data_IF_038562221315
#
_entry.id   IF_038562221315
#
_cell.length_a   1.000
_cell.length_b   1.000
_cell.length_c   1.000
_cell.angle_alpha   90.00
_cell.angle_beta   90.00
_cell.angle_gamma   90.00
#
_symmetry.space_group_name_H-M   'P 1'
#
loop_
_entity.id
_entity.type
_entity.pdbx_description
1 polymer ?
#
# COMPACT_ATOMS: atom_id res chain seq x y z
N UNK A 1 8.94 -9.47 12.96
CA UNK A 1 9.80 -8.66 12.30
C UNK A 1 9.29 -7.95 11.16
N UNK A 2 9.52 -6.44 11.32
CA UNK A 2 8.87 -5.36 10.25
C UNK A 2 9.18 -5.78 8.88
N UNK A 3 8.41 -5.41 7.87
CA UNK A 3 9.12 -5.72 6.26
C UNK A 3 8.98 -4.34 5.85
N UNK A 4 9.44 -3.29 5.18
CA UNK A 4 9.45 -2.15 4.50
C UNK A 4 9.15 -2.57 3.26
N UNK A 5 7.33 -1.96 2.36
CA UNK A 5 7.58 -2.73 1.04
C UNK A 5 7.13 -0.98 0.29
N UNK A 6 7.16 -1.74 -0.97
CA UNK A 6 6.31 -0.60 -1.95
C UNK A 6 5.32 -0.91 -2.12
N UNK A 7 4.41 -0.43 -2.31
CA UNK A 7 2.75 -1.06 -2.63
C UNK A 7 1.89 0.28 -3.93
N UNK A 8 2.02 -0.65 -4.99
CA UNK A 8 0.84 0.20 -5.77
C UNK A 8 -0.12 -0.24 -5.54
N UNK A 9 -1.21 0.75 -5.54
CA UNK A 9 -2.91 -0.13 -5.34
C UNK A 9 -3.30 1.06 -5.88
N UNK A 10 -4.85 0.87 -5.66
CA UNK A 10 -5.94 1.68 -6.13
C UNK A 10 -6.73 1.79 -5.86
N UNK A 11 -8.08 2.83 -5.23
CA UNK A 11 -8.77 3.41 -4.50
C UNK A 11 -9.70 3.99 -4.98
N UNK A 12 -10.76 4.08 -4.41
CA UNK A 12 -12.48 5.20 -4.49
C UNK A 12 -12.15 6.02 -3.94
N UNK A 13 -12.40 7.40 -3.52
CA UNK A 13 -12.49 8.60 -2.44
C UNK A 13 -13.92 8.15 -1.65
N UNK A 14 -14.60 7.89 -0.67
CA UNK A 14 -15.90 8.05 0.00
C UNK A 14 -16.78 9.19 -0.89
N UNK A 15 -17.80 8.82 -1.55
CA UNK A 15 -18.79 9.80 -2.41
C UNK A 15 -18.11 9.79 -3.91
N UNK A 16 -17.27 9.03 -4.11
CA UNK A 16 -16.88 9.29 -6.06
C UNK A 16 -16.39 8.40 -6.18
N UNK A 17 -16.99 8.11 -7.59
CA UNK A 17 -17.13 7.05 -8.09
C UNK A 17 -15.87 6.81 -9.00
N UNK A 18 -14.87 7.81 -9.24
CA UNK A 18 -13.51 7.76 -10.24
C UNK A 18 -12.36 6.84 -8.97
N UNK A 19 -12.13 5.66 -9.92
CA UNK A 19 -10.80 5.41 -9.49
C UNK A 19 -9.80 5.89 -9.32
N UNK A 20 -9.23 5.73 -8.41
CA UNK A 20 -7.97 6.25 -8.45
C UNK A 20 -6.35 5.77 -8.26
N UNK A 21 -5.33 5.78 -8.35
CA UNK A 21 -4.10 5.17 -8.69
C UNK A 21 -3.10 5.32 -7.72
N UNK A 22 -2.34 4.90 -6.92
CA UNK A 22 -1.48 5.67 -6.28
C UNK A 22 -0.08 4.61 -5.70
N UNK A 23 0.84 4.74 -4.93
CA UNK A 23 2.12 3.92 -4.54
C UNK A 23 2.51 4.97 -3.53
N UNK A 24 3.06 4.28 -2.61
CA UNK A 24 3.55 3.96 -0.89
C UNK A 24 4.43 3.38 -0.35
N UNK A 25 5.10 4.05 0.31
CA UNK A 25 6.12 3.14 1.40
C UNK A 25 5.84 2.37 2.39
N UNK A 26 5.10 1.75 2.97
CA UNK A 26 4.58 1.22 4.23
C UNK A 26 5.85 -0.04 4.84
N UNK A 27 6.04 -0.07 6.43
CA UNK A 27 6.09 -0.83 7.11
C UNK A 27 5.29 -1.58 7.44
N UNK A 28 5.29 -2.86 7.57
CA UNK A 28 4.27 -4.07 7.79
C UNK A 28 4.66 -5.17 8.45
N UNK A 29 3.84 -5.52 9.67
CA UNK A 29 4.99 -6.68 10.45
C UNK A 29 4.95 -8.44 9.62
N UNK A 30 4.30 -8.25 8.13
CA UNK A 30 4.53 -8.92 7.57
C UNK A 30 3.96 -8.63 5.83
N UNK A 31 5.01 -8.66 4.71
CA UNK A 31 4.69 -8.78 3.26
C UNK A 31 3.33 -9.63 2.52
N UNK A 32 2.22 -9.50 3.34
CA UNK A 32 0.99 -10.42 3.08
C UNK A 32 0.11 -9.27 2.79
N UNK A 33 -0.84 -9.17 0.98
CA UNK A 33 -1.53 -8.48 0.68
C UNK A 33 -3.09 -7.77 1.75
N UNK A 34 -3.00 -8.88 2.75
CA UNK A 34 -3.80 -8.69 4.04
C UNK A 34 -3.22 -7.72 5.17
N UNK A 35 -2.27 -7.89 5.39
CA UNK A 35 -1.39 -6.42 6.42
C UNK A 35 -1.50 -5.22 5.85
N UNK A 36 -1.23 -5.02 4.49
CA UNK A 36 -0.68 -4.31 3.45
C UNK A 36 -2.34 -3.65 3.55
N UNK A 37 -3.60 -4.09 3.23
CA UNK A 37 -4.59 -3.51 2.89
C UNK A 37 -5.47 -3.50 4.09
N UNK A 38 -4.97 -3.78 5.80
CA UNK A 38 -4.92 -3.31 6.56
C UNK A 38 -4.98 -2.07 6.90
N UNK A 39 -3.31 -2.18 6.75
CA UNK A 39 -2.37 -0.53 7.08
C UNK A 39 -3.07 0.30 6.38
N UNK A 40 -3.70 0.27 5.12
CA UNK A 40 -3.73 1.67 3.91
C UNK A 40 -5.48 1.98 4.48
N UNK A 41 -5.94 0.93 4.88
CA UNK A 41 -7.41 1.11 5.50
C UNK A 41 -7.28 2.61 6.98
N UNK A 42 -6.21 1.87 7.56
CA UNK A 42 -6.31 2.69 9.12
C UNK A 42 -5.58 4.06 8.59
N UNK A 43 -4.74 4.35 7.31
CA UNK A 43 -3.99 5.83 7.09
C UNK A 43 -5.20 6.40 5.99
N UNK A 44 -5.91 5.90 5.65
CA UNK A 44 -7.21 5.99 4.57
C UNK A 44 -8.67 5.80 5.34
N UNK A 45 -9.07 6.34 6.10
CA UNK A 45 -10.39 6.02 6.46
C UNK A 45 -11.45 6.24 5.40
N UNK A 46 -11.43 7.48 4.71
CA UNK A 46 -11.92 7.93 3.86
C UNK A 46 -12.21 7.65 2.22
N UNK A 47 -11.19 6.20 2.10
CA UNK A 47 -10.92 5.46 1.07
C UNK A 47 -11.62 4.22 1.46
N UNK A 48 -12.46 3.73 -0.21
CA UNK A 48 -13.14 2.53 -0.39
C UNK A 48 -12.59 1.68 -1.59
N UNK A 49 -13.31 0.27 -1.60
CA UNK A 49 -12.77 -0.25 -3.16
C UNK A 49 -11.32 -0.20 -2.76
N UNK A 50 -10.55 -0.15 -1.93
CA UNK A 50 -8.97 -0.10 -1.70
C UNK A 50 -8.50 -1.63 -2.34
N UNK A 51 -8.04 -1.73 -3.32
CA UNK A 51 -6.91 -3.11 -4.01
C UNK A 51 -5.53 -2.97 -3.96
N UNK A 52 -4.79 -3.69 -3.62
CA UNK A 52 -3.40 -3.56 -3.75
C UNK A 52 -3.38 -4.43 -5.42
N UNK A 53 -2.59 -3.40 -6.23
CA UNK A 53 -1.75 -4.23 -7.30
C UNK A 53 -0.44 -5.05 -7.27
N UNK A 54 0.32 -4.29 -6.47
CA UNK A 54 1.78 -5.18 -6.17
C UNK A 54 2.50 -4.27 -4.86
N UNK A 55 2.68 -5.57 -4.45
CA UNK A 55 3.91 -5.18 -3.23
C UNK A 55 5.10 -5.97 -3.64
N UNK A 56 6.34 -4.94 -3.63
CA UNK A 56 7.29 -5.47 -3.64
C UNK A 56 8.51 -5.55 -2.22
N UNK A 57 9.21 -6.03 -1.47
CA UNK A 57 10.17 -5.36 -0.69
C UNK A 57 10.72 -4.46 -0.76
N UNK A 58 11.17 -3.42 -0.05
CA UNK A 58 12.33 -2.84 -0.43
C UNK A 58 13.63 -2.80 0.11
N UNK A 59 14.19 -3.66 -1.21
CA UNK A 59 15.47 -3.96 -0.87
C UNK A 59 16.32 -2.79 0.14
N UNK A 60 16.86 -3.36 1.14
CA UNK A 60 17.75 -2.15 1.67
C UNK A 60 18.95 -2.13 1.04
N UNK A 61 19.45 -2.76 -0.14
CA UNK A 61 20.29 -2.23 -1.35
C UNK A 61 19.62 -2.00 -2.58
N UNK A 62 20.29 -0.13 -1.93
CA UNK A 62 19.41 0.90 -3.25
C UNK A 62 20.28 2.05 -2.79
N UNK A 63 21.33 2.51 -2.15
CA UNK A 63 22.21 3.44 -1.76
C UNK A 63 23.71 3.43 -2.94
N UNK A 64 23.92 2.89 -3.94
CA UNK A 64 24.65 3.37 -4.97
C UNK A 64 24.62 2.97 -6.18
N UNK A 65 24.15 4.33 -6.83
CA UNK A 65 24.86 4.20 -8.26
C UNK A 65 24.72 5.27 -8.98
#
# INVERSE_FOLDING_TARGET
MSVTVHVEYQYCQHGKKAIQTGSDTLTVEENSPRAILSLLRLLHPQWEGIKVLSATEASPEGAAS
#
